data_IF_161636349497
#
_entry.id   IF_161636349497
#
_cell.length_a   1.000
_cell.length_b   1.000
_cell.length_c   1.000
_cell.angle_alpha   90.00
_cell.angle_beta   90.00
_cell.angle_gamma   90.00
#
_symmetry.space_group_name_H-M   'P 1'
#
loop_
_entity.id
_entity.type
_entity.pdbx_description
1 polymer ?
#
# COMPACT_ATOMS: atom_id res chain seq x y z
N UNK A 1 1.14 -14.14 2.51
CA UNK A 1 0.89 -12.93 2.56
C UNK A 1 1.21 -11.91 1.93
N UNK A 2 0.39 -10.72 0.83
CA UNK A 2 0.52 -10.24 -0.49
C UNK A 2 0.75 -8.63 -0.06
N UNK A 3 1.91 -7.89 -0.41
CA UNK A 3 1.61 -6.48 -0.02
C UNK A 3 2.31 -5.60 -1.05
N UNK A 4 1.34 -4.82 -1.78
CA UNK A 4 1.52 -4.48 -3.23
C UNK A 4 2.10 -2.96 -3.05
N UNK A 5 2.06 -2.66 -1.29
CA UNK A 5 2.79 -0.77 -0.80
C UNK A 5 3.35 -1.13 0.01
N UNK A 6 3.99 -0.24 0.15
CA UNK A 6 5.21 0.70 1.41
C UNK A 6 4.26 0.97 2.74
N UNK A 7 3.10 1.01 2.25
CA UNK A 7 1.86 1.79 3.40
C UNK A 7 1.04 0.47 4.21
N UNK A 8 0.67 -0.56 3.52
CA UNK A 8 0.59 -1.89 4.05
C UNK A 8 1.69 -2.67 5.36
N UNK A 9 2.95 -2.45 4.88
CA UNK A 9 4.09 -2.57 5.44
C UNK A 9 4.21 -1.79 6.91
N UNK A 10 3.96 -0.29 6.38
CA UNK A 10 3.89 0.44 7.74
C UNK A 10 2.59 0.51 8.33
N UNK A 11 1.32 -0.16 8.09
CA UNK A 11 0.57 -0.69 9.09
C UNK A 11 0.57 -1.54 9.72
N UNK A 12 0.86 -2.91 8.91
CA UNK A 12 1.42 -3.72 9.81
C UNK A 12 2.47 -3.10 10.95
N UNK A 13 3.66 -2.52 10.86
CA UNK A 13 4.08 -2.16 11.56
C UNK A 13 3.41 -1.35 13.04
N UNK A 14 2.79 -0.39 12.51
CA UNK A 14 2.15 0.10 13.42
C UNK A 14 1.22 -0.68 14.36
N UNK A 15 0.70 -1.39 14.07
CA UNK A 15 -0.25 -2.85 14.69
C UNK A 15 0.95 -3.65 15.67
N UNK A 16 2.12 -3.43 15.45
CA UNK A 16 2.71 -4.69 15.76
C UNK A 16 3.46 -3.48 17.00
N UNK A 17 3.89 -2.02 17.00
CA UNK A 17 4.01 -1.66 18.15
C UNK A 17 2.98 -0.95 19.17
N UNK A 18 1.71 -1.28 18.53
CA UNK A 18 0.22 -1.01 19.61
C UNK A 18 0.06 -2.27 20.09
N UNK A 19 0.17 -3.64 20.05
CA UNK A 19 -0.39 -4.61 20.69
C UNK A 19 0.30 -5.95 20.64
N UNK A 20 1.62 -5.34 20.48
CA UNK A 20 2.84 -6.78 21.22
C UNK A 20 4.11 -6.15 21.38
N UNK A 21 4.65 -4.85 20.70
CA UNK A 21 5.87 -4.67 20.58
C UNK A 21 6.81 -5.43 19.76
N UNK A 22 7.71 -4.33 19.39
CA UNK A 22 8.61 -4.69 17.69
C UNK A 22 9.83 -5.80 18.73
N UNK A 23 10.01 -6.05 19.95
CA UNK A 23 10.76 -7.01 20.45
C UNK A 23 9.78 -8.75 20.10
N UNK A 24 8.43 -8.89 20.59
CA UNK A 24 8.02 -10.09 20.28
C UNK A 24 7.64 -10.47 19.59
N UNK A 25 7.62 -9.44 18.66
CA UNK A 25 7.09 -9.52 16.96
C UNK A 25 8.51 -10.49 16.26
N UNK A 26 9.70 -9.56 16.45
CA UNK A 26 10.95 -10.12 15.92
C UNK A 26 11.54 -11.44 16.61
N UNK A 27 11.24 -11.76 17.61
CA UNK A 27 11.53 -12.83 18.81
C UNK A 27 10.81 -14.14 18.51
N UNK A 28 9.09 -13.83 17.93
CA UNK A 28 8.44 -14.86 17.92
C UNK A 28 7.34 -14.98 16.77
N UNK A 29 6.74 -13.66 16.42
CA UNK A 29 5.33 -13.66 15.34
C UNK A 29 6.18 -13.65 13.75
N UNK A 30 7.57 -12.53 13.93
CA UNK A 30 8.02 -12.73 12.55
C UNK A 30 8.40 -13.88 11.93
N UNK A 31 9.12 -14.87 13.25
CA UNK A 31 9.45 -16.24 12.39
C UNK A 31 8.08 -17.47 11.74
N UNK A 32 7.15 -17.12 12.59
CA UNK A 32 6.15 -17.73 11.98
C UNK A 32 5.72 -17.15 10.73
N UNK A 33 5.76 -15.83 10.25
CA UNK A 33 4.54 -15.64 9.14
C UNK A 33 6.31 -15.70 8.13
N UNK A 34 7.48 -15.94 8.60
CA UNK A 34 8.40 -16.01 7.44
C UNK A 34 8.05 -17.66 7.08
N UNK A 35 7.57 -18.50 7.74
CA UNK A 35 7.51 -19.83 7.16
C UNK A 35 6.34 -19.78 6.16
N UNK A 36 5.52 -18.77 6.21
CA UNK A 36 4.84 -18.79 4.70
C UNK A 36 5.20 -17.94 3.92
N UNK A 37 4.54 -17.88 2.47
CA UNK A 37 4.74 -17.44 1.46
C UNK A 37 4.57 -15.96 1.39
N UNK A 38 5.26 -15.12 1.06
CA UNK A 38 5.44 -13.61 1.37
C UNK A 38 5.78 -12.91 0.26
N UNK A 39 4.81 -12.49 -0.17
CA UNK A 39 4.72 -11.73 -1.84
C UNK A 39 4.63 -10.34 -1.97
N UNK A 40 5.71 -9.67 -2.58
CA UNK A 40 6.19 -8.19 -2.65
C UNK A 40 5.21 -7.76 -4.08
N UNK A 41 5.18 -6.40 -4.47
CA UNK A 41 5.34 -5.79 -5.74
C UNK A 41 6.25 -4.98 -5.40
N UNK A 42 7.34 -4.88 -5.98
CA UNK A 42 8.04 -3.63 -6.06
C UNK A 42 9.10 -3.51 -5.05
N UNK A 43 10.74 -2.53 -5.22
CA UNK A 43 11.63 -3.26 -4.47
C UNK A 43 11.39 -2.45 -3.08
N UNK A 44 10.65 -0.83 -2.97
CA UNK A 44 10.37 0.02 -2.07
C UNK A 44 9.71 -0.99 -1.25
N UNK A 45 9.13 -1.81 -1.64
CA UNK A 45 7.90 -2.77 -0.33
C UNK A 45 8.71 -3.39 -0.01
N UNK A 46 9.64 -4.13 -0.90
CA UNK A 46 10.13 -5.49 -0.36
C UNK A 46 11.53 -4.83 0.51
N UNK A 47 11.75 -3.65 0.38
CA UNK A 47 12.78 -3.10 1.55
C UNK A 47 12.10 -2.72 2.53
N UNK A 48 10.36 -2.10 3.19
CA UNK A 48 9.68 -1.79 3.63
C UNK A 48 9.14 -3.44 4.42
N UNK A 49 9.14 -4.38 3.76
CA UNK A 49 8.87 -5.67 4.65
C UNK A 49 10.24 -6.11 5.59
N UNK A 50 11.25 -6.15 4.46
CA UNK A 50 12.62 -6.29 5.59
C UNK A 50 13.05 -5.67 6.46
N UNK A 51 12.98 -4.00 6.55
CA UNK A 51 13.38 -3.14 7.45
C UNK A 51 12.50 -3.37 8.59
N UNK A 52 10.92 -2.58 8.50
CA UNK A 52 10.16 -2.74 9.29
C UNK A 52 9.70 -3.83 10.31
N UNK A 53 9.43 -4.62 9.46
CA UNK A 53 8.56 -6.22 9.82
C UNK A 53 9.59 -7.81 10.02
N UNK A 54 11.26 -7.17 9.63
CA UNK A 54 12.68 -8.48 9.70
C UNK A 54 11.25 -9.34 8.38
N UNK A 55 10.89 -9.55 8.06
CA UNK A 55 9.97 -10.12 6.71
C UNK A 55 10.94 -10.35 4.90
N UNK A 56 11.52 -11.58 4.85
CA UNK A 56 11.99 -11.94 3.90
C UNK A 56 10.81 -11.89 2.68
N UNK A 57 10.94 -11.76 1.47
CA UNK A 57 9.85 -11.25 0.82
C UNK A 57 10.16 -11.82 -0.82
N UNK A 58 9.41 -12.39 -1.57
CA UNK A 58 9.51 -12.75 -3.34
C UNK A 58 8.21 -11.90 -4.05
N UNK A 59 8.85 -11.47 -5.66
CA UNK A 59 8.18 -10.04 -5.91
C UNK A 59 8.66 -9.38 -6.09
N UNK A 60 9.70 -8.93 -5.46
CA UNK A 60 10.87 -7.72 -5.65
C UNK A 60 10.94 -6.78 -6.95
N UNK A 61 11.10 -8.00 -7.80
CA UNK A 61 11.42 -7.03 -9.21
C UNK A 61 10.47 -7.71 -10.25
N UNK A 62 9.27 -7.83 -10.28
CA UNK A 62 7.72 -8.13 -10.15
C UNK A 62 7.20 -6.63 -10.81
N UNK A 63 7.65 -5.60 -10.50
CA UNK A 63 7.24 -4.30 -10.79
C UNK A 63 6.05 -4.14 -11.10
N UNK A 64 5.04 -4.94 -10.45
CA UNK A 64 3.36 -4.56 -11.21
C UNK A 64 2.79 -5.64 -10.17
N UNK A 65 0.81 -5.56 -10.13
CA UNK A 65 0.61 -6.73 -9.62
C UNK A 65 0.28 -7.63 -10.41
N UNK A 66 0.30 -7.37 -11.86
CA UNK A 66 0.09 -8.68 -12.74
C UNK A 66 0.81 -9.26 -13.26
N UNK A 67 2.50 -8.67 -12.96
CA UNK A 67 3.19 -9.78 -13.29
C UNK A 67 3.88 -10.56 -12.24
N UNK A 68 3.05 -9.90 -10.81
CA UNK A 68 3.06 -11.22 -9.37
C UNK A 68 2.47 -12.11 -9.34
N UNK A 69 0.92 -11.94 -9.83
CA UNK A 69 -0.10 -13.14 -9.83
C UNK A 69 0.78 -14.28 -10.51
N UNK A 70 1.37 -14.80 -11.34
CA UNK A 70 2.05 -15.50 -11.62
C UNK A 70 3.21 -16.46 -10.68
N UNK A 71 3.50 -15.45 -10.04
CA UNK A 71 4.40 -15.73 -8.99
C UNK A 71 3.65 -16.62 -7.70
N UNK A 72 2.57 -16.14 -7.50
CA UNK A 72 2.57 -16.48 -6.37
C UNK A 72 1.14 -18.03 -7.17
N UNK A 73 0.46 -17.81 -8.11
CA UNK A 73 -0.04 -18.91 -8.75
C UNK A 73 0.92 -20.50 -8.91
N UNK A 74 2.07 -20.03 -8.92
CA UNK A 74 3.29 -21.05 -8.78
C UNK A 74 3.45 -21.89 -7.72
N UNK A 75 3.23 -20.62 -6.36
CA UNK A 75 3.81 -20.63 -4.85
C UNK A 75 2.61 -21.78 -4.13
N UNK A 76 1.36 -20.86 -4.48
CA UNK A 76 0.10 -21.23 -3.38
C UNK A 76 -0.43 -21.89 -4.73
N UNK A 77 -1.28 -23.62 -3.53
CA UNK A 77 -1.80 -24.48 -4.12
C UNK A 77 -3.72 -24.02 -3.65
N UNK A 78 -4.57 -24.61 -4.33
CA UNK A 78 -6.28 -24.18 -3.88
C UNK A 78 -6.19 -24.97 -2.57
N UNK A 79 -6.94 -24.67 -1.60
CA UNK A 79 -7.55 -25.41 -0.33
C UNK A 79 -6.79 -24.96 0.64
N UNK A 80 -5.21 -24.49 0.46
CA UNK A 80 -4.94 -23.71 1.52
C UNK A 80 -5.35 -22.56 2.17
N UNK A 81 -5.13 -22.18 3.65
CA UNK A 81 -4.97 -21.24 4.30
C UNK A 81 -5.05 -19.24 3.62
N UNK A 82 -6.06 -19.01 3.72
CA UNK A 82 -6.39 -17.52 2.74
C UNK A 82 -5.05 -16.83 3.15
N UNK A 83 -5.04 -16.48 2.09
CA UNK A 83 -3.51 -15.28 2.00
C UNK A 83 -3.72 -13.84 2.59
N UNK A 84 -3.56 -13.76 3.46
CA UNK A 84 -3.33 -12.05 4.09
C UNK A 84 -3.09 -10.93 2.88
N UNK A 85 -4.19 -9.89 2.41
CA UNK A 85 -3.92 -8.80 1.64
C UNK A 85 -3.98 -7.50 2.44
N UNK A 86 -3.49 -7.10 3.04
CA UNK A 86 -3.39 -5.71 3.40
C UNK A 86 -2.91 -4.65 2.37
N UNK A 87 -4.25 -3.67 2.34
CA UNK A 87 -4.84 -2.74 0.93
C UNK A 87 -4.78 -1.54 1.25
N UNK A 88 -5.07 -0.76 0.28
CA UNK A 88 -5.78 0.68 0.70
C UNK A 88 -7.16 0.30 -0.15
N UNK A 89 -7.59 1.82 0.24
CA UNK A 89 -9.45 2.06 -0.04
C UNK A 89 -9.36 1.80 -2.00
N UNK A 90 -8.23 2.28 -2.28
CA UNK A 90 -7.73 2.43 -3.91
C UNK A 90 -7.22 0.79 -4.44
N UNK A 91 -7.27 -0.15 -3.96
CA UNK A 91 -6.82 -1.28 -4.53
C UNK A 91 -7.46 -1.47 -5.47
N UNK A 92 -6.47 -1.70 -6.26
CA UNK A 92 -6.32 -2.65 -7.62
C UNK A 92 -6.92 -3.94 -7.77
N UNK A 93 -8.27 -4.49 -8.34
CA UNK A 93 -9.10 -5.63 -8.38
C UNK A 93 -8.01 -6.56 -9.13
N UNK A 94 -7.30 -6.40 -9.94
CA UNK A 94 -5.76 -7.80 -10.46
C UNK A 94 -5.35 -8.26 -9.45
N UNK A 95 -4.63 -8.66 -8.23
CA UNK A 95 -4.66 -10.02 -6.98
C UNK A 95 -6.19 -10.24 -6.98
N UNK A 96 -6.90 -9.80 -6.13
CA UNK A 96 -8.63 -10.15 -5.83
C UNK A 96 -9.21 -11.38 -6.92
N UNK A 97 -9.07 -10.74 -8.09
CA UNK A 97 -9.60 -11.33 -8.92
C UNK A 97 -8.73 -12.17 -9.88
N UNK A 98 -7.53 -12.75 -9.88
CA UNK A 98 -6.82 -13.50 -10.23
C UNK A 98 -6.62 -14.99 -8.97
N UNK A 99 -6.66 -14.43 -7.68
CA UNK A 99 -7.04 -15.13 -6.88
C UNK A 99 -7.93 -15.89 -6.69
N UNK A 100 -9.39 -15.56 -7.34
CA UNK A 100 -10.77 -15.82 -7.39
C UNK A 100 -10.32 -16.51 -8.58
N UNK A 101 -9.90 -16.47 -9.47
CA UNK A 101 -9.84 -17.53 -10.84
C UNK A 101 -9.31 -18.17 -10.37
N UNK A 102 -8.51 -18.44 -9.69
CA UNK A 102 -7.58 -19.99 -9.27
C UNK A 102 -8.19 -20.39 -8.01
N UNK A 103 -9.21 -20.25 -7.75
CA UNK A 103 -9.54 -20.79 -6.44
C UNK A 103 -8.92 -20.51 -5.02
N UNK A 104 -7.88 -19.46 -5.18
CA UNK A 104 -7.22 -19.16 -4.07
C UNK A 104 -7.68 -18.27 -2.93
N UNK A 105 -7.93 -18.62 -2.21
CA UNK A 105 -8.44 -18.17 -0.70
C UNK A 105 -7.91 -16.75 -0.38
N UNK A 106 -8.71 -15.15 -0.83
CA UNK A 106 -7.21 -14.28 -0.22
C UNK A 106 -8.17 -13.15 0.77
N UNK A 107 -8.01 -13.34 1.62
CA UNK A 107 -8.35 -12.04 3.08
C UNK A 107 -7.97 -10.57 2.81
N UNK A 108 -8.65 -9.87 2.27
CA UNK A 108 -8.15 -8.82 1.80
C UNK A 108 -8.61 -7.16 3.14
N UNK A 109 -7.71 -6.92 3.75
CA UNK A 109 -8.24 -6.12 4.67
C UNK A 109 -7.67 -4.43 4.84
N UNK A 110 -8.77 -3.72 4.29
CA UNK A 110 -8.44 -1.68 4.36
C UNK A 110 -7.95 -1.42 5.34
N UNK A 111 -6.28 -1.60 5.29
CA UNK A 111 -5.51 -0.88 6.65
C UNK A 111 -4.49 0.61 6.32
N UNK A 112 -5.24 0.83 4.96
CA UNK A 112 -4.78 2.67 5.06
C UNK A 112 -5.53 3.34 3.73
N UNK A 113 -5.98 4.24 3.58
CA UNK A 113 -6.52 5.06 2.62
C UNK A 113 -6.27 6.06 1.92
N UNK A 114 -6.21 6.69 1.19
CA UNK A 114 -5.45 8.08 0.26
C UNK A 114 -6.49 8.96 0.35
N UNK A 115 -6.52 9.67 0.82
CA UNK A 115 -7.59 10.59 0.91
C UNK A 115 -6.42 12.18 0.74
N UNK A 116 -7.72 13.59 0.68
CA UNK A 116 -6.91 14.86 0.33
C UNK A 116 -6.24 15.36 2.01
N UNK A 117 -5.03 15.49 1.81
CA UNK A 117 -4.87 16.75 2.93
C UNK A 117 -5.44 17.54 3.45
N UNK A 118 -5.77 17.37 4.37
CA UNK A 118 -7.00 18.47 4.84
C UNK A 118 -6.09 19.69 5.22
N UNK A 119 -5.00 20.08 4.82
CA UNK A 119 -4.51 21.09 4.97
C UNK A 119 -4.06 22.33 3.80
N UNK A 120 -4.61 20.92 2.37
CA UNK A 120 -4.29 21.66 0.91
C UNK A 120 -5.07 22.79 0.48
N UNK A 121 -6.14 22.71 1.20
CA UNK A 121 -6.96 24.19 0.60
C UNK A 121 -6.17 25.53 1.50
N UNK A 122 -6.54 25.26 2.76
CA UNK A 122 -5.85 26.47 3.73
C UNK A 122 -4.65 26.55 3.42
N UNK A 123 -3.55 26.20 3.16
CA UNK A 123 -2.40 26.01 2.17
C UNK A 123 -2.17 26.50 1.22
N UNK A 124 -3.29 26.40 0.61
CA UNK A 124 -3.38 27.35 -1.19
C UNK A 124 -3.95 28.68 -1.57
N UNK A 125 -4.80 29.01 -0.16
CA UNK A 125 -5.30 29.87 0.17
C UNK A 125 -4.59 30.64 0.75
N UNK A 126 -3.79 29.83 1.86
CA UNK A 126 -2.69 31.14 2.74
C UNK A 126 -1.61 31.60 1.46
N UNK A 127 -1.50 30.83 0.59
CA UNK A 127 0.25 30.90 -0.38
C UNK A 127 -0.74 32.00 -1.50
N UNK A 128 -1.71 32.03 -2.28
CA UNK A 128 -2.45 32.81 -2.98
C UNK A 128 -2.58 34.01 -2.71
N UNK A 129 -2.82 34.52 -1.18
CA UNK A 129 -2.99 35.59 -0.63
C UNK A 129 -1.68 36.46 -0.13
N UNK A 130 -0.75 35.53 -0.15
CA UNK A 130 0.21 35.89 0.45
C UNK A 130 1.64 36.45 -1.01
N UNK A 131 0.88 35.57 -2.04
CA UNK A 131 1.99 35.71 -3.57
C UNK A 131 1.40 35.79 -4.13
N UNK A 132 0.13 35.97 -4.73
CA UNK A 132 -1.02 36.28 -5.60
C UNK A 132 -0.89 34.56 -6.66
N UNK A 133 -1.90 34.45 -7.38
CA UNK A 133 -2.47 33.29 -7.87
C UNK A 133 -0.94 33.10 -9.18
N UNK A 134 -0.62 31.63 -8.80
CA UNK A 134 0.38 30.99 -9.61
C UNK A 134 0.16 30.84 -11.20
N UNK A 135 1.00 31.73 -11.98
CA UNK A 135 1.29 30.89 -13.16
C UNK A 135 1.18 30.13 -13.77
N UNK A 136 1.67 29.46 -13.17
CA UNK A 136 1.78 27.46 -13.39
C UNK A 136 1.58 26.56 -12.41
N UNK A 137 0.76 25.96 -12.29
CA UNK A 137 0.31 24.73 -11.27
C UNK A 137 1.26 23.38 -12.41
N UNK A 138 1.73 22.61 -11.58
CA UNK A 138 2.22 20.71 -11.19
C UNK A 138 2.01 20.22 -11.08
N UNK A 139 1.17 19.12 -11.54
CA UNK A 139 0.10 18.53 -10.75
C UNK A 139 0.87 16.79 -11.32
N UNK A 140 1.38 16.25 -10.15
CA UNK A 140 1.77 14.59 -10.42
C UNK A 140 0.65 13.37 -10.22
N UNK A 141 -0.55 13.80 -9.85
CA UNK A 141 -1.61 12.74 -10.19
C UNK A 141 -2.96 13.12 -10.55
N UNK A 142 -3.98 12.22 -11.02
CA UNK A 142 -5.62 12.93 -11.05
C UNK A 142 -6.18 13.64 -9.82
N UNK A 143 -5.71 12.94 -8.63
CA UNK A 143 -6.00 13.46 -7.28
C UNK A 143 -5.76 14.76 -7.15
N UNK A 144 -4.62 14.98 -7.32
CA UNK A 144 -3.66 16.52 -6.87
C UNK A 144 -4.59 17.31 -8.05
N UNK A 145 -5.33 17.57 -8.76
CA UNK A 145 -6.50 18.26 -9.43
C UNK A 145 -7.17 18.17 -9.14
N UNK A 146 -8.11 17.32 -8.85
CA UNK A 146 -9.16 17.24 -8.55
C UNK A 146 -9.32 17.83 -7.18
N UNK A 147 -8.55 17.40 -6.24
CA UNK A 147 -8.16 18.06 -4.59
C UNK A 147 -8.09 19.96 -4.55
N UNK A 148 -7.83 20.51 -5.87
CA UNK A 148 -7.26 21.96 -6.10
C UNK A 148 -7.92 22.59 -6.94
N UNK A 149 -8.42 21.98 -8.06
CA UNK A 149 -9.15 22.53 -9.02
C UNK A 149 -9.88 24.28 -8.65
N UNK A 150 -11.16 23.54 -7.64
CA UNK A 150 -11.98 24.37 -7.41
C UNK A 150 -11.42 25.94 -6.72
N UNK A 151 -10.27 25.66 -6.12
CA UNK A 151 -9.31 26.41 -4.95
C UNK A 151 -8.63 27.02 -6.29
N UNK A 152 -8.34 26.67 -7.04
CA UNK A 152 -7.27 27.78 -8.31
C UNK A 152 -8.79 28.16 -8.84
N UNK A 153 -9.62 27.70 -9.48
CA UNK A 153 -10.47 28.75 -10.11
C UNK A 153 -11.78 29.90 -9.56
N UNK A 154 -11.70 29.69 -8.52
CA UNK A 154 -12.62 30.23 -7.09
C UNK A 154 -11.79 32.16 -7.42
N UNK A 155 -10.64 31.97 -7.63
CA UNK A 155 -10.48 33.63 -8.19
C UNK A 155 -10.49 34.31 -9.40
N UNK A 156 -11.20 34.31 -10.28
CA UNK A 156 -11.73 34.94 -11.80
C UNK A 156 -12.36 36.09 -10.76
#
# INVERSE_FOLDING_TARGET
>A
MVLTSQRAAEAIELCVANFISHEVWRSNAAKLWQEKMIFVVGKATAKAASERLGLESCGRDAGSADALVPIILQSVKPGINPLLFPCGNLRRETIPTAMAKADIALDGIQVYSTCADSKIKPSLEDFIREKGVPSYAVFFSPSGVNFTADILSGHN
#
